data_IF_306071703955
#
_entry.id   IF_306071703955
#
_cell.length_a   1.000
_cell.length_b   1.000
_cell.length_c   1.000
_cell.angle_alpha   90.00
_cell.angle_beta   90.00
_cell.angle_gamma   90.00
#
_symmetry.space_group_name_H-M   'P 1'
#
loop_
_entity.id
_entity.type
_entity.pdbx_description
1 polymer ?
#
# COMPACT_ATOMS: atom_id res chain seq x y z
N UNK A 1 41.56 77.74 -35.28
CA UNK A 1 42.29 76.38 -35.53
C UNK A 1 41.62 76.47 -33.61
N UNK A 2 40.48 76.10 -33.39
CA UNK A 2 40.17 76.44 -32.24
C UNK A 2 38.85 75.46 -31.95
N UNK A 3 38.48 75.00 -32.96
CA UNK A 3 37.64 73.91 -32.68
C UNK A 3 37.48 72.08 -32.79
N UNK A 4 39.12 72.50 -33.28
CA UNK A 4 39.94 71.08 -32.66
C UNK A 4 40.53 70.14 -31.47
N UNK A 5 40.40 71.59 -30.58
CA UNK A 5 41.39 71.38 -29.12
C UNK A 5 39.87 71.59 -28.41
N UNK A 6 38.64 71.98 -29.02
CA UNK A 6 37.65 71.48 -27.94
C UNK A 6 37.18 70.06 -27.81
N UNK A 7 37.21 69.63 -29.00
CA UNK A 7 36.90 68.10 -29.05
C UNK A 7 37.57 67.23 -29.01
N UNK A 8 38.89 67.45 -28.73
CA UNK A 8 39.85 66.86 -28.03
C UNK A 8 39.87 66.60 -26.27
N UNK A 9 38.93 67.64 -25.64
CA UNK A 9 38.92 67.41 -24.48
C UNK A 9 37.55 67.14 -23.64
N UNK A 10 36.99 67.20 -24.60
CA UNK A 10 35.54 66.55 -24.58
C UNK A 10 35.47 64.61 -24.40
N UNK A 11 36.48 64.83 -25.42
CA UNK A 11 36.40 63.09 -25.37
C UNK A 11 37.58 62.56 -24.43
N UNK A 12 38.53 63.34 -24.14
CA UNK A 12 38.88 62.85 -22.70
C UNK A 12 38.20 62.88 -21.40
N UNK A 13 37.78 64.00 -21.12
CA UNK A 13 36.79 63.82 -19.96
C UNK A 13 35.69 62.81 -20.29
N UNK A 14 35.07 62.24 -21.18
CA UNK A 14 34.65 61.71 -21.20
C UNK A 14 35.03 59.65 -20.88
N UNK A 15 36.44 59.39 -21.14
CA UNK A 15 36.99 58.66 -20.85
C UNK A 15 37.34 58.41 -19.38
N UNK A 16 38.22 59.62 -19.16
CA UNK A 16 38.29 59.64 -17.42
C UNK A 16 36.94 59.31 -16.64
N UNK A 17 35.60 60.21 -17.02
CA UNK A 17 34.80 59.65 -16.24
C UNK A 17 33.75 58.06 -16.22
N UNK A 18 34.20 57.91 -17.38
CA UNK A 18 33.97 56.18 -17.72
C UNK A 18 34.97 55.27 -17.07
N UNK A 19 35.85 55.73 -16.71
CA UNK A 19 36.97 54.89 -16.15
C UNK A 19 36.82 55.21 -14.64
N UNK A 20 36.53 56.41 -14.36
CA UNK A 20 36.12 56.76 -12.78
C UNK A 20 34.45 55.91 -12.37
N UNK A 21 33.72 55.59 -12.98
CA UNK A 21 32.83 54.73 -12.94
C UNK A 21 32.87 53.57 -12.71
N UNK A 22 33.68 52.93 -14.01
CA UNK A 22 34.09 51.30 -14.03
C UNK A 22 35.02 50.81 -11.98
N UNK A 23 35.87 52.14 -12.25
CA UNK A 23 36.75 52.15 -10.66
C UNK A 23 35.81 52.17 -9.29
N UNK A 24 34.53 52.80 -9.46
CA UNK A 24 33.50 53.36 -8.63
C UNK A 24 32.40 51.62 -8.47
N UNK A 25 31.96 51.21 -9.56
CA UNK A 25 31.48 50.00 -9.52
C UNK A 25 32.03 48.66 -8.85
N UNK A 26 33.28 48.34 -9.73
CA UNK A 26 34.05 47.17 -9.05
C UNK A 26 34.70 47.66 -7.59
N UNK A 27 34.84 48.72 -6.89
CA UNK A 27 34.46 48.70 -5.18
C UNK A 27 33.58 48.51 -4.78
N UNK A 28 32.26 48.37 -4.91
CA UNK A 28 31.19 48.67 -4.62
C UNK A 28 30.52 47.39 -4.84
N UNK A 29 31.32 46.37 -5.55
CA UNK A 29 30.88 44.58 -5.68
C UNK A 29 32.44 43.89 -4.54
N UNK A 30 33.27 44.10 -4.52
CA UNK A 30 34.17 44.24 -3.92
C UNK A 30 33.88 44.43 -1.91
N UNK A 31 32.86 45.13 -2.40
CA UNK A 31 32.47 45.61 -0.51
C UNK A 31 31.54 44.13 0.03
N UNK A 32 30.33 43.54 -0.54
CA UNK A 32 29.90 42.42 -0.31
C UNK A 32 30.99 41.05 0.14
N UNK A 33 31.91 40.51 -0.90
CA UNK A 33 32.54 39.55 -1.03
C UNK A 33 34.20 39.69 -0.63
N UNK A 34 34.76 39.04 0.37
CA UNK A 34 36.16 39.29 0.70
C UNK A 34 37.07 38.30 -0.45
N UNK A 35 38.11 38.65 -0.49
CA UNK A 35 39.24 37.83 -1.32
C UNK A 35 39.07 36.18 -1.39
N UNK A 36 38.69 35.78 0.12
CA UNK A 36 38.55 34.60 0.74
C UNK A 36 37.14 33.75 0.56
N UNK A 37 35.82 34.48 -0.21
CA UNK A 37 35.08 34.12 -0.42
C UNK A 37 33.40 34.29 0.64
N UNK A 38 34.32 35.18 1.34
CA UNK A 38 33.16 35.14 2.92
C UNK A 38 32.19 36.55 2.37
N UNK A 39 30.82 36.10 2.62
CA UNK A 39 30.01 37.45 3.06
C UNK A 39 30.50 38.12 3.92
N UNK A 40 30.67 39.65 3.88
CA UNK A 40 30.70 40.19 5.15
C UNK A 40 32.24 40.37 6.13
N UNK A 41 33.06 39.58 5.95
CA UNK A 41 34.08 38.90 6.54
C UNK A 41 33.48 37.81 7.70
N UNK A 42 32.60 37.24 7.44
CA UNK A 42 31.87 36.35 8.90
C UNK A 42 32.05 35.58 8.68
N UNK A 43 30.71 34.99 7.41
CA UNK A 43 30.09 33.77 7.17
C UNK A 43 30.76 33.12 5.73
N UNK A 44 31.17 32.02 5.22
CA UNK A 44 31.81 31.78 4.11
C UNK A 44 30.83 31.66 3.45
N UNK A 45 30.74 31.75 2.08
CA UNK A 45 29.75 31.28 0.95
C UNK A 45 29.02 30.11 0.83
N UNK A 46 30.02 29.20 1.41
CA UNK A 46 30.14 28.17 1.26
C UNK A 46 28.90 27.40 2.93
N UNK A 47 28.85 28.09 3.52
CA UNK A 47 28.47 27.77 4.47
C UNK A 47 26.45 28.18 4.43
N UNK A 48 26.57 29.14 3.87
CA UNK A 48 25.14 29.78 3.15
C UNK A 48 24.63 28.79 2.21
N UNK A 49 25.43 28.53 1.16
CA UNK A 49 24.90 27.35 0.13
C UNK A 49 24.49 26.42 1.13
N UNK A 50 25.45 25.56 1.61
CA UNK A 50 25.08 24.77 3.04
C UNK A 50 23.47 24.59 3.61
N UNK A 51 23.48 25.72 4.26
CA UNK A 51 21.95 25.98 5.01
C UNK A 51 21.16 26.36 3.86
N UNK A 52 21.26 26.93 2.86
CA UNK A 52 20.18 27.09 1.71
C UNK A 52 19.96 25.57 1.48
N UNK A 53 20.52 24.81 1.10
CA UNK A 53 20.16 23.46 0.43
C UNK A 53 19.47 22.63 1.72
N UNK A 54 19.97 22.66 3.26
CA UNK A 54 19.04 21.70 4.31
C UNK A 54 17.60 22.52 4.30
N UNK A 55 17.95 23.68 4.14
CA UNK A 55 16.66 24.64 3.89
C UNK A 55 15.70 23.74 3.03
N UNK A 56 16.09 23.78 2.01
CA UNK A 56 15.07 22.91 1.23
C UNK A 56 14.88 22.00 1.20
N UNK A 57 15.86 21.24 1.65
CA UNK A 57 15.40 19.46 2.43
C UNK A 57 14.51 19.31 2.98
N UNK A 58 14.53 20.07 4.10
CA UNK A 58 13.72 20.36 5.15
C UNK A 58 12.11 20.66 4.40
N UNK A 59 12.14 21.65 3.77
CA UNK A 59 10.47 22.27 2.89
C UNK A 59 9.76 21.12 1.96
N UNK A 60 11.69 20.73 1.36
CA UNK A 60 10.65 19.62 0.57
C UNK A 60 10.30 18.04 1.09
N UNK A 61 11.11 17.56 2.13
CA UNK A 61 9.95 16.62 3.42
C UNK A 61 8.83 16.91 3.92
N UNK A 62 8.46 18.55 3.94
CA UNK A 62 7.58 18.80 4.83
C UNK A 62 6.28 19.39 4.01
N UNK A 63 6.50 19.31 2.52
CA UNK A 63 5.60 19.88 1.82
C UNK A 63 5.13 18.97 0.50
N UNK A 64 6.71 18.36 0.20
CA UNK A 64 6.20 17.11 -0.67
C UNK A 64 6.59 15.76 0.23
N UNK A 65 6.13 15.42 1.25
CA UNK A 65 6.55 14.02 1.78
C UNK A 65 6.41 12.56 0.59
N UNK A 66 7.66 12.35 0.59
CA UNK A 66 8.00 11.36 -0.25
C UNK A 66 6.72 10.08 -0.35
N UNK A 67 6.43 9.69 -1.30
CA UNK A 67 5.17 8.46 -1.19
C UNK A 67 5.47 7.12 -1.18
N UNK A 68 6.63 7.12 0.04
CA UNK A 68 6.87 6.13 0.60
C UNK A 68 6.51 5.63 1.71
N UNK A 69 4.69 6.21 1.76
CA UNK A 69 4.04 5.93 2.49
C UNK A 69 3.58 3.95 1.98
N UNK A 70 3.54 3.40 3.19
CA UNK A 70 2.99 1.96 2.79
C UNK A 70 1.82 1.55 1.67
N UNK A 71 1.75 1.65 1.25
CA UNK A 71 0.71 1.05 0.10
C UNK A 71 -0.56 0.84 1.36
N UNK A 72 -0.61 0.33 2.57
CA UNK A 72 -2.04 0.02 3.36
C UNK A 72 -2.22 1.66 3.80
N UNK A 73 -1.68 2.38 3.55
CA UNK A 73 -2.30 3.59 4.52
C UNK A 73 -3.14 4.33 3.60
N UNK A 74 -3.71 4.57 2.49
CA UNK A 74 -4.26 5.36 2.15
C UNK A 74 -5.45 5.52 2.15
N UNK A 75 -6.15 5.82 3.51
CA UNK A 75 -7.43 6.22 3.48
C UNK A 75 -8.82 5.74 3.72
N UNK A 76 -8.58 4.02 3.08
CA UNK A 76 -9.87 3.48 3.27
C UNK A 76 -10.13 2.85 4.83
N UNK A 77 -11.39 3.33 5.44
CA UNK A 77 -12.01 3.14 6.30
C UNK A 77 -12.43 1.61 6.65
N UNK A 78 -11.44 0.98 7.49
CA UNK A 78 -11.53 -0.51 8.03
C UNK A 78 -12.58 -1.06 8.39
N UNK A 79 -13.49 -1.75 7.33
CA UNK A 79 -14.44 -2.12 7.81
C UNK A 79 -15.01 -3.75 8.08
N UNK A 80 -15.60 -4.13 8.68
CA UNK A 80 -15.70 -5.61 8.71
C UNK A 80 -16.09 -6.01 7.47
N UNK A 81 -15.88 -7.17 7.18
CA UNK A 81 -15.67 -8.04 6.21
C UNK A 81 -16.39 -9.43 6.50
N UNK A 82 -17.16 -9.90 5.73
CA UNK A 82 -17.59 -11.29 6.01
C UNK A 82 -17.10 -12.10 4.97
N UNK A 83 -16.83 -13.17 5.01
CA UNK A 83 -16.60 -14.13 3.46
C UNK A 83 -16.89 -15.64 3.77
N UNK A 84 -17.73 -15.82 2.87
CA UNK A 84 -17.98 -17.01 2.71
C UNK A 84 -17.09 -18.35 2.13
N UNK A 85 -16.81 -19.17 2.13
CA UNK A 85 -15.72 -19.78 1.38
C UNK A 85 -16.59 -21.63 1.57
N UNK A 86 -16.10 -22.28 0.62
CA UNK A 86 -16.96 -23.58 0.43
C UNK A 86 -15.38 -24.49 0.49
N UNK A 87 -15.34 -25.35 1.48
CA UNK A 87 -14.23 -26.44 0.79
C UNK A 87 -15.26 -27.54 0.34
N UNK A 88 -14.32 -27.80 -0.24
CA UNK A 88 -14.54 -29.25 -1.44
C UNK A 88 -13.76 -30.58 -1.03
N UNK A 89 -14.27 -31.66 -0.74
CA UNK A 89 -13.56 -32.94 -0.52
C UNK A 89 -12.45 -32.93 0.35
N UNK A 90 -12.99 -32.39 1.92
CA UNK A 90 -11.70 -32.25 2.89
C UNK A 90 -12.10 -33.68 3.24
N UNK A 91 -10.42 -34.27 3.79
CA UNK A 91 -10.54 -35.55 3.86
C UNK A 91 -10.27 -35.27 5.43
N UNK A 92 -11.68 -35.85 6.34
CA UNK A 92 -11.10 -35.82 7.39
C UNK A 92 -12.02 -37.07 7.77
N UNK A 93 -11.61 -37.92 9.15
CA UNK A 93 -11.47 -38.96 9.63
C UNK A 93 -13.06 -38.72 10.49
N UNK A 94 -12.90 -37.54 11.56
CA UNK A 94 -14.62 -37.11 12.39
C UNK A 94 -14.83 -35.38 11.71
N UNK A 95 -15.28 -35.52 11.12
CA UNK A 95 -15.83 -34.19 10.62
C UNK A 95 -16.57 -33.75 11.93
N UNK A 96 -17.15 -34.45 12.50
CA UNK A 96 -17.95 -33.72 13.82
C UNK A 96 -16.57 -33.01 14.70
N UNK A 97 -15.78 -33.57 14.72
CA UNK A 97 -14.55 -33.36 16.13
C UNK A 97 -14.08 -31.93 15.41
N UNK A 98 -14.02 -31.61 14.35
CA UNK A 98 -12.92 -30.84 13.69
C UNK A 98 -14.22 -29.47 13.79
N UNK A 99 -15.81 -29.49 13.02
CA UNK A 99 -17.07 -28.48 13.54
C UNK A 99 -16.81 -28.57 14.92
N UNK A 100 -16.57 -29.21 16.52
CA UNK A 100 -16.90 -28.59 17.29
C UNK A 100 -15.50 -27.63 17.74
N UNK A 101 -14.26 -28.09 17.41
CA UNK A 101 -12.93 -27.59 17.38
C UNK A 101 -13.28 -25.78 16.64
N UNK A 102 -13.41 -25.94 15.58
CA UNK A 102 -13.88 -24.31 14.99
C UNK A 102 -15.18 -23.80 15.77
N UNK A 103 -16.31 -24.47 16.61
CA UNK A 103 -17.00 -23.76 17.59
C UNK A 103 -16.36 -23.39 18.74
N UNK A 104 -15.49 -24.13 19.39
CA UNK A 104 -14.83 -23.36 20.80
C UNK A 104 -13.55 -22.54 20.08
N UNK A 105 -12.83 -22.68 19.26
CA UNK A 105 -11.71 -21.46 19.03
C UNK A 105 -12.42 -20.44 18.70
N UNK A 106 -13.44 -20.88 17.95
CA UNK A 106 -14.00 -19.10 17.35
C UNK A 106 -13.12 -18.00 15.91
N UNK A 107 -12.07 -18.79 15.95
CA UNK A 107 -10.60 -18.24 14.84
C UNK A 107 -9.55 -19.24 14.25
N UNK A 108 -9.42 -18.81 13.04
CA UNK A 108 -8.44 -19.68 12.46
C UNK A 108 -7.21 -18.96 11.60
N UNK A 109 -6.43 -18.81 11.51
CA UNK A 109 -5.58 -18.30 10.54
C UNK A 109 -5.75 -18.80 9.39
N UNK A 110 -5.40 -17.47 8.53
CA UNK A 110 -5.70 -17.56 6.98
C UNK A 110 -4.53 -17.00 6.12
N UNK A 111 -4.43 -17.67 5.38
CA UNK A 111 -3.45 -17.46 4.38
C UNK A 111 -4.18 -17.51 2.48
N UNK A 112 -4.12 -16.49 2.59
CA UNK A 112 -4.08 -15.74 0.91
C UNK A 112 -3.30 -15.49 -0.16
N UNK A 113 -3.14 -16.54 -0.95
CA UNK A 113 -2.11 -16.50 -2.15
C UNK A 113 -0.64 -16.58 -1.81
N UNK A 114 -0.57 -17.46 -0.71
CA UNK A 114 0.74 -17.32 -0.07
C UNK A 114 1.08 -16.70 0.90
N UNK A 115 -0.30 -15.37 0.94
CA UNK A 115 0.36 -14.26 1.87
C UNK A 115 -0.13 -14.55 3.01
N UNK A 116 0.57 -14.56 4.23
CA UNK A 116 -0.28 -14.72 5.72
C UNK A 116 -1.57 -13.45 6.06
N UNK A 117 -2.33 -13.33 5.71
CA UNK A 117 -3.01 -12.39 6.37
C UNK A 117 -3.42 -12.66 8.70
N UNK A 118 -3.42 -13.83 8.76
CA UNK A 118 -2.82 -13.52 10.08
C UNK A 118 -4.67 -14.51 10.88
N UNK A 119 -4.78 -13.96 11.71
CA UNK A 119 -5.97 -14.82 12.70
C UNK A 119 -7.25 -13.47 12.13
N UNK A 120 -8.12 -14.88 12.01
CA UNK A 120 -9.79 -14.35 11.54
C UNK A 120 -10.91 -15.02 12.63
N UNK A 121 -12.19 -14.60 12.52
CA UNK A 121 -12.99 -15.28 13.50
C UNK A 121 -14.16 -16.07 12.81
N UNK A 122 -14.29 -16.97 13.47
CA UNK A 122 -15.05 -18.24 12.51
C UNK A 122 -16.34 -17.67 13.00
N UNK A 123 -17.51 -17.34 11.99
CA UNK A 123 -18.81 -16.90 12.14
C UNK A 123 -19.57 -18.50 12.56
N UNK A 124 -19.55 -19.17 11.40
CA UNK A 124 -20.37 -20.63 11.04
C UNK A 124 -19.55 -21.06 10.24
N UNK A 125 -19.75 -22.37 10.92
CA UNK A 125 -19.17 -23.41 9.93
C UNK A 125 -20.39 -24.64 10.00
N UNK A 126 -20.63 -24.93 8.27
CA UNK A 126 -22.06 -26.23 8.17
C UNK A 126 -21.30 -27.48 7.11
N UNK A 127 -21.60 -28.48 7.94
CA UNK A 127 -21.32 -29.64 7.06
C UNK A 127 -22.83 -29.58 5.56
N UNK A 128 -21.96 -29.76 4.23
CA UNK A 128 -22.86 -30.28 2.85
C UNK A 128 -22.76 -31.28 2.92
N UNK A 129 -24.15 -32.20 3.31
CA UNK A 129 -24.38 -33.27 2.48
C UNK A 129 -24.10 -33.67 1.27
N UNK A 130 -23.40 -34.80 0.77
CA UNK A 130 -23.20 -35.75 -0.18
C UNK A 130 -24.54 -36.04 -0.58
N UNK A 131 -24.57 -35.47 -1.80
CA UNK A 131 -26.17 -36.06 -2.52
C UNK A 131 -25.54 -37.28 -3.72
N UNK A 132 -26.76 -37.99 -4.38
CA UNK A 132 -26.21 -38.58 -5.55
C UNK A 132 -27.41 -38.42 -5.93
N UNK A 133 -26.94 -38.55 -7.62
CA UNK A 133 -28.29 -37.98 -8.53
C UNK A 133 -28.68 -39.89 -8.74
N UNK A 134 -29.52 -40.19 -8.42
CA UNK A 134 -30.29 -41.48 -8.56
C UNK A 134 -31.67 -41.43 -9.64
N UNK A 135 -31.19 -42.02 -10.61
CA UNK A 135 -32.62 -42.43 -12.16
C UNK A 135 -33.79 -43.07 -11.03
N UNK A 136 -34.44 -42.33 -11.94
CA UNK A 136 -35.65 -43.54 -11.41
C UNK A 136 -36.51 -44.72 -12.76
N UNK A 137 -37.75 -45.17 -12.03
CA UNK A 137 -38.07 -46.58 -13.06
C UNK A 137 -38.98 -45.72 -14.35
N UNK A 138 -39.73 -44.05 -13.75
CA UNK A 138 -40.50 -43.02 -14.93
C UNK A 138 -39.32 -42.27 -15.54
N UNK A 139 -38.13 -42.52 -15.33
CA UNK A 139 -37.02 -41.33 -16.11
C UNK A 139 -37.05 -40.53 -15.70
N UNK A 140 -37.62 -40.02 -14.24
CA UNK A 140 -37.07 -39.22 -13.77
C UNK A 140 -35.53 -38.95 -12.66
N UNK A 141 -34.96 -38.01 -12.56
CA UNK A 141 -33.52 -38.14 -11.61
C UNK A 141 -34.10 -37.71 -9.90
N UNK A 142 -33.88 -37.97 -9.08
CA UNK A 142 -33.61 -37.93 -7.70
C UNK A 142 -32.91 -37.54 -6.98
N UNK A 143 -32.51 -36.66 -6.37
CA UNK A 143 -31.54 -36.26 -5.55
C UNK A 143 -31.82 -37.08 -4.16
N UNK A 144 -30.76 -37.86 -3.82
CA UNK A 144 -30.87 -38.80 -2.27
C UNK A 144 -29.40 -38.88 -1.15
N UNK A 145 -29.48 -38.34 -0.13
CA UNK A 145 -27.94 -38.50 0.24
C UNK A 145 -27.13 -39.66 0.19
N UNK A 146 -25.89 -39.47 -0.12
CA UNK A 146 -25.02 -40.79 -0.11
C UNK A 146 -25.23 -41.74 0.50
N UNK A 147 -25.37 -43.04 0.57
CA UNK A 147 -25.68 -44.16 1.06
C UNK A 147 -23.95 -44.77 1.91
N UNK A 148 -22.80 -44.34 1.14
CA UNK A 148 -21.11 -44.49 1.44
C UNK A 148 -20.74 -44.49 2.38
N UNK A 149 -20.84 -45.43 3.30
CA UNK A 149 -20.37 -44.73 4.64
C UNK A 149 -19.11 -44.30 5.23
N UNK A 150 -18.05 -45.03 4.00
CA UNK A 150 -16.76 -44.42 3.32
C UNK A 150 -15.63 -43.67 3.16
N UNK A 151 -16.20 -42.18 2.70
CA UNK A 151 -15.93 -41.64 1.67
C UNK A 151 -14.78 -40.50 2.00
N UNK A 152 -14.89 -40.64 3.64
CA UNK A 152 -13.84 -39.58 4.27
C UNK A 152 -13.51 -37.92 3.81
N UNK A 153 -14.47 -37.69 2.97
CA UNK A 153 -14.75 -36.80 2.33
C UNK A 153 -15.78 -35.62 2.33
N UNK A 154 -15.47 -34.80 3.26
CA UNK A 154 -16.52 -33.69 3.73
C UNK A 154 -16.58 -32.35 3.18
N UNK A 155 -17.83 -31.94 2.57
CA UNK A 155 -18.08 -30.08 2.04
C UNK A 155 -18.12 -29.62 3.13
N UNK A 156 -17.56 -28.28 3.34
CA UNK A 156 -18.07 -27.35 4.37
C UNK A 156 -18.43 -26.48 3.61
N UNK A 157 -19.43 -25.15 4.31
CA UNK A 157 -19.44 -23.93 4.02
C UNK A 157 -18.97 -23.42 5.12
N UNK A 158 -17.81 -22.16 5.06
CA UNK A 158 -17.65 -21.62 6.11
C UNK A 158 -17.74 -19.86 6.69
N UNK A 159 -18.52 -19.34 6.92
CA UNK A 159 -18.38 -17.70 7.58
C UNK A 159 -17.10 -17.17 8.26
N UNK A 160 -16.13 -16.38 7.46
CA UNK A 160 -14.85 -15.83 7.86
C UNK A 160 -15.28 -14.30 8.08
N UNK A 161 -15.21 -14.05 9.53
CA UNK A 161 -15.07 -12.25 9.86
C UNK A 161 -13.12 -12.30 9.57
N UNK A 162 -13.62 -10.99 8.99
CA UNK A 162 -12.17 -10.52 8.93
C UNK A 162 -11.99 -8.60 8.84
N UNK A 163 -11.24 -7.88 9.19
CA UNK A 163 -10.70 -6.89 9.03
C UNK A 163 -10.47 -6.31 7.44
N UNK A 164 -11.25 -5.66 6.53
CA UNK A 164 -11.16 -5.30 5.14
C UNK A 164 -10.66 -3.75 4.82
N UNK A 165 -10.17 -3.56 4.29
CA UNK A 165 -9.97 -1.98 3.73
C UNK A 165 -11.24 -2.03 1.92
N UNK A 166 -12.04 -1.05 2.02
CA UNK A 166 -12.81 -1.29 0.71
C UNK A 166 -11.98 -0.09 -0.42
N UNK A 167 -12.07 -0.84 -1.54
CA UNK A 167 -10.99 -0.02 -2.53
C UNK A 167 -11.93 0.21 -3.68
N UNK A 168 -11.30 0.95 -4.43
CA UNK A 168 -12.44 1.13 -5.64
C UNK A 168 -12.48 -0.31 -6.53
N UNK A 169 -11.88 -0.84 -6.00
CA UNK A 169 -11.50 -2.94 -7.18
C UNK A 169 -12.53 -3.85 -5.90
N UNK A 170 -12.53 -3.34 -4.57
CA UNK A 170 -13.44 -4.15 -4.01
C UNK A 170 -12.62 -4.58 -3.00
N UNK A 171 -13.33 -4.80 -1.91
CA UNK A 171 -12.62 -5.63 -0.40
C UNK A 171 -11.21 -6.13 -0.36
N UNK A 172 -10.32 -5.73 0.45
CA UNK A 172 -9.11 -5.78 0.27
C UNK A 172 -8.64 -6.65 2.23
N UNK A 173 -8.18 -7.92 1.99
CA UNK A 173 -7.97 -8.16 3.71
C UNK A 173 -6.37 -8.56 3.70
N UNK A 174 -5.95 -7.82 4.31
CA UNK A 174 -4.03 -7.44 4.44
C UNK A 174 -4.38 -6.77 3.44
N UNK A 175 -3.35 -7.18 2.37
CA UNK A 175 -2.53 -7.39 1.04
C UNK A 175 -3.25 -7.58 -0.13
N UNK A 176 -4.20 -8.92 -0.15
CA UNK A 176 -4.77 -9.50 -1.02
C UNK A 176 -6.38 -8.71 -1.43
N UNK A 177 -6.81 -8.31 -2.61
CA UNK A 177 -7.85 -8.43 -3.07
C UNK A 177 -8.61 -9.36 -2.78
N UNK A 178 -9.78 -9.74 -1.72
CA UNK A 178 -10.77 -10.73 -1.93
C UNK A 178 -11.94 -10.64 -2.81
N UNK A 179 -12.12 -11.84 -3.82
CA UNK A 179 -13.32 -11.91 -4.23
C UNK A 179 -13.71 -13.29 -4.47
N UNK A 180 -15.06 -13.62 -5.29
CA UNK A 180 -15.48 -14.76 -5.48
C UNK A 180 -14.49 -15.76 -6.44
N UNK A 181 -14.22 -17.17 -5.51
CA UNK A 181 -13.13 -17.39 -6.66
C UNK A 181 -11.52 -17.42 -6.06
N UNK A 182 -11.44 -16.54 -4.59
CA UNK A 182 -10.63 -16.56 -4.54
C UNK A 182 -9.49 -17.48 -3.61
N UNK A 183 -8.58 -18.33 -3.67
CA UNK A 183 -8.16 -19.11 -3.24
C UNK A 183 -7.97 -18.95 -1.67
N UNK A 184 -8.09 -19.60 -0.60
CA UNK A 184 -7.97 -19.24 0.90
C UNK A 184 -8.04 -20.44 1.80
N UNK A 185 -6.26 -20.40 2.11
CA UNK A 185 -6.01 -21.89 3.17
C UNK A 185 -5.96 -21.44 4.27
N UNK A 186 -6.85 -22.43 4.92
CA UNK A 186 -7.09 -22.20 6.57
C UNK A 186 -5.67 -22.90 7.13
N UNK A 187 -5.58 -22.57 8.00
CA UNK A 187 -3.82 -23.00 9.36
C UNK A 187 -4.44 -23.21 10.74
N UNK A 188 -4.36 -24.31 11.26
CA UNK A 188 -4.62 -24.60 12.65
C UNK A 188 -3.42 -25.49 13.54
N UNK A 189 -3.31 -25.72 13.98
CA UNK A 189 -2.37 -26.60 14.79
C UNK A 189 -2.53 -28.08 14.45
N UNK A 190 -3.67 -28.81 13.78
CA UNK A 190 -3.76 -30.13 13.18
C UNK A 190 -4.67 -30.27 12.11
N UNK A 191 -4.84 -28.62 11.55
CA UNK A 191 -5.12 -28.75 10.24
C UNK A 191 -4.67 -27.83 9.23
N UNK A 192 -4.58 -28.20 7.76
CA UNK A 192 -3.89 -26.75 6.40
C UNK A 192 -5.00 -27.65 5.91
N UNK A 193 -5.74 -26.53 5.34
CA UNK A 193 -6.57 -27.12 3.70
C UNK A 193 -6.89 -25.67 2.87
N UNK A 194 -7.52 -26.06 2.04
CA UNK A 194 -7.79 -24.69 0.63
C UNK A 194 -9.07 -24.54 0.56
N UNK A 195 -9.61 -23.44 0.82
CA UNK A 195 -11.08 -23.19 0.00
C UNK A 195 -11.16 -21.97 -0.64
N UNK A 196 -12.23 -21.63 -1.23
CA UNK A 196 -12.69 -21.19 -2.31
C UNK A 196 -13.76 -20.14 -1.66
N UNK A 197 -13.69 -18.72 -1.80
CA UNK A 197 -14.39 -17.43 -1.50
C UNK A 197 -15.64 -17.97 -2.88
N UNK A 198 -16.71 -18.01 -2.01
CA UNK A 198 -18.13 -18.00 -2.58
C UNK A 198 -19.26 -16.58 -3.04
N UNK A 199 -18.71 -15.95 -1.80
CA UNK A 199 -19.19 -14.61 -1.12
C UNK A 199 -18.54 -13.65 -0.36
N UNK A 200 -18.52 -12.37 -1.01
CA UNK A 200 -18.33 -11.27 0.24
C UNK A 200 -19.09 -10.75 0.28
N UNK A 201 -19.30 -10.26 2.05
CA UNK A 201 -20.18 -9.01 2.42
C UNK A 201 -19.79 -8.06 3.32
N UNK A 202 -19.23 -6.53 2.98
CA UNK A 202 -19.15 -5.40 3.87
C UNK A 202 -20.22 -5.30 4.64
N UNK A 203 -20.16 -5.51 6.00
CA UNK A 203 -20.89 -4.59 7.01
C UNK A 203 -20.28 -3.05 7.07
#
# INVERSE_FOLDING_TARGET
MSISLAFSSIVLENASLMVRLAKTHARRFMAILDSKGRLFGKVSILDVGAALVILLVIVGIFFFPGTTGSVAQIGGATKPVEVDLIVRGLSVRDPDALLKQFAEQKTTNIIIRNQPYGQVDIKSVKTLPSMLAVPQPDGSVKELPDPRSNSFSTDLTMTLVGKGQITKDGPVLGNSKIKIGTPVELEGMDYNFRASVIEVRVK
#
